data_IF_157138585467
#
_entry.id   IF_157138585467
#
_cell.length_a   1.000
_cell.length_b   1.000
_cell.length_c   1.000
_cell.angle_alpha   90.00
_cell.angle_beta   90.00
_cell.angle_gamma   90.00
#
_symmetry.space_group_name_H-M   'P 1'
#
loop_
_entity.id
_entity.type
_entity.pdbx_description
1 polymer ?
#
# COMPACT_ATOMS: atom_id res chain seq x y z
N UNK A 1 53.02 -29.35 1.99
CA UNK A 1 52.71 -28.40 3.15
C UNK A 1 52.05 -26.68 2.58
N UNK A 2 51.27 -26.24 2.45
CA UNK A 2 50.31 -25.57 2.01
C UNK A 2 49.37 -25.82 0.71
N UNK A 3 47.88 -26.04 1.50
CA UNK A 3 46.84 -26.00 0.78
C UNK A 3 46.55 -24.48 0.35
N UNK A 4 46.09 -24.60 -0.74
CA UNK A 4 44.80 -23.11 -1.16
C UNK A 4 44.07 -23.95 -1.74
N UNK A 5 42.85 -24.14 -1.04
CA UNK A 5 41.05 -24.57 -1.25
C UNK A 5 40.80 -22.71 -0.76
N UNK A 6 40.62 -22.58 -2.20
CA UNK A 6 39.83 -21.31 -2.26
C UNK A 6 38.39 -21.63 -1.98
N UNK A 7 37.70 -20.90 -0.88
CA UNK A 7 36.39 -21.27 -0.71
C UNK A 7 35.28 -20.89 -1.07
N UNK A 8 34.17 -21.31 -1.18
CA UNK A 8 32.90 -20.56 -1.48
C UNK A 8 32.74 -19.46 -1.03
N UNK A 9 32.19 -18.58 -1.68
CA UNK A 9 30.88 -18.29 -0.87
C UNK A 9 29.82 -16.85 -1.30
N UNK A 10 29.06 -16.70 -1.43
CA UNK A 10 27.90 -15.72 -1.85
C UNK A 10 28.12 -14.81 -3.04
N UNK A 11 27.32 -15.32 -4.39
CA UNK A 11 26.81 -14.05 -5.09
C UNK A 11 25.83 -14.41 -5.09
N UNK A 12 24.89 -14.27 -3.55
CA UNK A 12 23.38 -14.15 -3.58
C UNK A 12 23.43 -12.96 -3.27
N UNK A 13 23.66 -11.79 -3.95
CA UNK A 13 23.02 -10.11 -3.39
C UNK A 13 21.23 -10.65 -2.96
N UNK A 14 20.81 -9.97 -1.88
CA UNK A 14 19.81 -10.10 -1.42
C UNK A 14 18.59 -10.01 -2.44
N UNK A 15 17.63 -10.60 -3.02
CA UNK A 15 16.32 -10.40 -3.89
C UNK A 15 15.50 -10.82 -2.43
N UNK A 16 15.34 -10.21 -1.76
CA UNK A 16 14.38 -10.15 -0.52
C UNK A 16 14.28 -8.80 -0.06
N UNK A 17 13.52 -8.03 -0.69
CA UNK A 17 12.54 -7.11 -0.23
C UNK A 17 11.20 -7.32 0.61
N UNK A 18 11.72 -7.03 1.69
CA UNK A 18 9.98 -7.53 2.45
C UNK A 18 9.22 -6.10 2.34
N UNK A 19 7.88 -6.66 1.84
CA UNK A 19 7.21 -5.40 1.27
C UNK A 19 7.37 -4.48 2.74
N UNK A 20 7.32 -4.92 3.62
CA UNK A 20 7.29 -3.92 5.06
C UNK A 20 8.28 -3.13 4.96
N UNK A 21 9.80 -3.55 4.02
CA UNK A 21 11.08 -2.38 3.89
C UNK A 21 10.35 -1.32 3.08
N UNK A 22 9.55 -1.84 1.78
CA UNK A 22 8.95 -0.28 1.07
C UNK A 22 8.18 0.66 1.96
N UNK A 23 7.40 -0.40 2.98
CA UNK A 23 6.07 -0.04 3.92
C UNK A 23 6.70 0.95 5.13
N UNK A 24 8.22 0.85 5.06
CA UNK A 24 9.17 1.64 6.68
C UNK A 24 8.79 3.03 6.23
N UNK A 25 9.75 3.91 7.67
CA UNK A 25 9.83 5.07 7.73
C UNK A 25 10.51 5.60 6.19
N UNK A 26 10.12 6.55 5.51
CA UNK A 26 10.87 7.42 4.46
C UNK A 26 11.42 8.61 5.37
N UNK A 27 12.80 8.74 4.74
CA UNK A 27 12.94 10.41 5.03
C UNK A 27 13.03 11.62 3.96
N UNK A 28 12.38 12.58 4.37
CA UNK A 28 12.37 14.03 3.85
C UNK A 28 13.81 14.09 3.25
N UNK A 29 13.70 14.38 2.32
CA UNK A 29 15.03 14.79 1.37
C UNK A 29 14.98 16.84 1.24
N UNK A 30 13.53 17.26 1.34
CA UNK A 30 13.61 18.42 1.34
C UNK A 30 12.01 18.86 0.55
N UNK A 31 11.92 20.34 0.66
CA UNK A 31 10.77 21.04 0.53
C UNK A 31 11.25 21.71 -0.99
N UNK A 32 10.22 21.64 -2.25
CA UNK A 32 10.70 22.74 -3.40
C UNK A 32 9.14 22.86 -3.46
N UNK A 33 9.49 23.64 -4.76
CA UNK A 33 8.10 24.28 -5.17
C UNK A 33 8.22 23.30 -6.49
N UNK A 34 6.85 22.80 -6.48
CA UNK A 34 6.56 22.50 -8.27
C UNK A 34 6.88 23.04 -9.29
N UNK A 35 7.36 22.40 -10.16
CA UNK A 35 7.46 23.29 -11.61
C UNK A 35 6.25 23.04 -12.69
N UNK A 36 5.60 22.15 -12.44
CA UNK A 36 4.24 21.92 -14.11
C UNK A 36 3.71 23.34 -13.15
N UNK A 37 2.66 23.56 -14.64
CA UNK A 37 1.99 24.63 -14.60
C UNK A 37 0.81 24.68 -13.69
N UNK A 38 0.55 23.40 -13.27
CA UNK A 38 -0.90 23.11 -12.42
C UNK A 38 -0.82 23.48 -10.91
N UNK A 39 0.49 23.09 -10.28
CA UNK A 39 0.85 22.99 -8.97
C UNK A 39 2.23 24.28 -8.79
N UNK A 40 1.99 24.82 -9.69
CA UNK A 40 3.39 26.15 -9.40
C UNK A 40 2.79 26.64 -8.45
N UNK A 41 4.13 27.15 -7.06
CA UNK A 41 3.81 27.58 -6.17
C UNK A 41 3.44 26.57 -4.99
N UNK A 42 2.73 25.59 -5.24
CA UNK A 42 2.19 24.85 -3.98
C UNK A 42 3.72 23.82 -3.13
N UNK A 43 3.33 23.72 -2.01
CA UNK A 43 4.30 23.29 -0.93
C UNK A 43 4.42 21.59 -1.11
N UNK A 44 5.37 21.35 -1.71
CA UNK A 44 5.97 19.70 -1.99
C UNK A 44 6.84 18.84 -1.11
N UNK A 45 6.58 18.23 -0.73
CA UNK A 45 7.70 17.31 0.23
C UNK A 45 8.27 16.28 -0.69
N UNK A 46 9.63 16.49 -1.08
CA UNK A 46 10.42 15.29 -1.58
C UNK A 46 10.67 14.61 -0.49
N UNK A 47 10.23 12.82 -0.60
CA UNK A 47 11.33 12.30 0.28
C UNK A 47 12.64 11.59 -0.43
N UNK A 48 13.20 10.55 -0.02
CA UNK A 48 14.87 10.39 -0.52
C UNK A 48 14.62 9.19 -1.42
N UNK A 49 13.63 8.79 -1.41
CA UNK A 49 12.91 7.63 -2.71
C UNK A 49 12.79 8.39 -4.36
N UNK A 50 12.68 9.91 -4.15
CA UNK A 50 12.40 10.55 -5.22
C UNK A 50 10.57 10.39 -5.33
N UNK A 51 10.30 10.61 -4.74
CA UNK A 51 8.43 10.78 -4.45
C UNK A 51 8.07 12.24 -4.15
N UNK A 52 7.23 12.27 -5.01
CA UNK A 52 6.81 13.97 -4.59
C UNK A 52 5.48 14.04 -4.18
N UNK A 53 5.07 14.73 -2.91
CA UNK A 53 3.94 15.01 -2.42
C UNK A 53 3.44 16.09 -2.24
N UNK A 54 2.45 16.45 -2.64
CA UNK A 54 1.67 17.91 -2.39
C UNK A 54 1.37 18.16 -1.40
N UNK A 55 1.26 19.46 -0.53
CA UNK A 55 0.59 19.45 0.45
C UNK A 55 -0.29 19.83 0.73
N UNK A 56 -1.29 19.63 1.36
CA UNK A 56 -3.28 20.41 1.76
C UNK A 56 -2.71 21.94 1.75
N UNK A 57 -2.99 22.93 1.52
CA UNK A 57 -2.73 24.49 1.44
C UNK A 57 -3.30 24.59 3.12
N UNK A 58 -4.26 24.15 3.46
CA UNK A 58 -4.23 24.65 5.12
C UNK A 58 -3.05 24.03 5.95
N UNK A 59 -3.04 22.95 5.52
CA UNK A 59 -1.02 22.13 6.27
C UNK A 59 0.15 22.69 5.92
N UNK A 60 0.23 23.88 4.95
CA UNK A 60 1.63 24.27 4.67
C UNK A 60 2.22 24.85 5.51
N UNK A 61 2.09 25.56 6.57
CA UNK A 61 3.07 26.09 8.06
C UNK A 61 3.59 24.65 8.52
N UNK A 62 2.94 23.95 8.88
CA UNK A 62 2.76 22.38 9.43
C UNK A 62 4.34 22.16 8.14
N UNK A 63 4.22 21.50 7.45
CA UNK A 63 5.25 21.04 6.36
C UNK A 63 6.67 22.26 6.27
N UNK A 64 6.17 23.53 6.19
CA UNK A 64 7.19 24.40 5.93
C UNK A 64 8.15 23.90 7.41
N UNK A 65 7.53 23.45 8.19
CA UNK A 65 8.70 23.63 9.68
C UNK A 65 8.93 22.38 9.89
N UNK A 66 8.86 21.24 9.02
CA UNK A 66 9.59 20.12 8.78
C UNK A 66 11.05 19.77 7.88
N UNK A 67 12.34 19.44 8.95
CA UNK A 67 13.15 19.65 8.13
C UNK A 67 13.88 17.97 7.38
N UNK A 68 15.01 18.25 6.33
CA UNK A 68 14.84 17.36 5.88
C UNK A 68 15.96 16.36 6.98
N UNK A 69 15.86 14.99 6.71
CA UNK A 69 15.85 13.40 7.48
C UNK A 69 14.80 13.37 8.20
N UNK A 70 13.98 14.04 8.87
CA UNK A 70 12.97 13.93 9.33
C UNK A 70 12.08 12.81 9.36
N UNK A 71 11.79 11.46 9.43
CA UNK A 71 11.25 10.32 9.23
C UNK A 71 9.69 10.56 9.28
N UNK A 72 9.21 9.98 7.87
CA UNK A 72 7.96 10.02 7.60
C UNK A 72 7.34 8.94 7.38
N UNK A 73 5.55 8.43 7.42
CA UNK A 73 5.46 7.07 7.49
C UNK A 73 4.14 7.93 6.34
N UNK A 74 3.82 6.97 4.92
CA UNK A 74 3.00 7.60 4.12
C UNK A 74 1.36 6.72 4.74
N UNK A 75 0.16 7.22 5.09
CA UNK A 75 -0.75 6.88 5.85
C UNK A 75 -1.66 6.87 5.24
N UNK A 76 -2.78 6.16 5.30
CA UNK A 76 -4.83 6.56 4.86
C UNK A 76 -5.07 7.21 5.63
N UNK A 77 -6.11 8.35 5.41
CA UNK A 77 -7.24 9.40 5.80
C UNK A 77 -8.14 8.00 6.22
N UNK A 78 -8.39 8.17 8.00
CA UNK A 78 -9.38 7.47 8.56
C UNK A 78 -10.90 7.61 8.21
N UNK A 79 -11.59 8.59 7.24
CA UNK A 79 -12.54 9.13 6.89
C UNK A 79 -12.74 9.02 5.34
N UNK A 80 -14.16 8.15 4.98
CA UNK A 80 -14.42 7.64 3.82
C UNK A 80 -14.55 8.84 2.83
N UNK A 81 -14.81 10.26 3.58
CA UNK A 81 -15.27 11.58 2.72
C UNK A 81 -14.26 11.90 1.78
N UNK A 82 -12.82 11.67 2.34
CA UNK A 82 -11.77 12.23 1.57
C UNK A 82 -11.22 11.32 0.59
N UNK A 83 -11.55 10.26 0.15
CA UNK A 83 -11.25 9.17 -0.94
C UNK A 83 -11.76 9.72 -1.91
N UNK A 84 -12.75 10.01 -2.51
CA UNK A 84 -13.31 11.31 -3.28
C UNK A 84 -12.68 12.46 -3.57
N UNK A 85 -11.87 13.16 -2.58
CA UNK A 85 -11.00 14.21 -3.11
C UNK A 85 -9.35 13.73 -3.05
N UNK A 86 -8.93 15.16 -3.70
CA UNK A 86 -7.01 14.85 -4.23
C UNK A 86 -6.11 14.55 -2.97
N UNK A 87 -6.69 14.92 -1.82
CA UNK A 87 -5.77 14.63 -1.01
C UNK A 87 -5.85 13.45 -0.07
N UNK A 88 -5.70 12.39 -0.21
CA UNK A 88 -6.73 10.85 0.22
C UNK A 88 -5.62 10.11 1.43
N UNK A 89 -4.43 10.88 1.39
CA UNK A 89 -2.95 10.40 2.15
C UNK A 89 -2.82 11.78 3.20
N UNK A 90 -1.94 10.86 4.31
CA UNK A 90 -1.10 11.37 4.65
C UNK A 90 0.40 11.54 5.22
N UNK A 91 1.25 12.63 5.12
CA UNK A 91 2.53 12.20 5.90
C UNK A 91 2.52 12.41 7.02
N UNK A 92 2.62 11.62 7.76
CA UNK A 92 3.15 11.37 9.31
C UNK A 92 4.54 11.73 9.60
N UNK A 93 4.89 12.93 9.77
CA UNK A 93 6.17 13.13 10.60
C UNK A 93 6.20 12.37 12.17
N UNK A 94 7.17 11.46 12.15
CA UNK A 94 7.60 10.49 13.27
C UNK A 94 8.34 11.24 14.25
N UNK A 95 9.66 11.74 13.55
CA UNK A 95 10.26 12.82 14.44
C UNK A 95 9.35 13.58 15.46
N UNK A 96 8.89 14.35 14.78
CA UNK A 96 8.10 15.72 15.57
C UNK A 96 6.83 15.69 15.67
N UNK A 97 6.07 14.46 15.10
CA UNK A 97 4.71 13.75 15.86
C UNK A 97 3.89 14.52 15.31
N UNK A 98 3.69 14.85 13.99
CA UNK A 98 2.90 15.95 13.69
C UNK A 98 2.33 15.29 12.20
N UNK A 99 1.40 16.00 11.33
CA UNK A 99 0.55 14.98 10.23
C UNK A 99 0.30 16.14 9.08
N UNK A 100 0.39 16.20 8.21
CA UNK A 100 0.00 16.70 6.79
C UNK A 100 -0.88 16.32 6.30
N UNK A 101 -1.66 16.50 5.07
CA UNK A 101 -2.48 16.20 4.19
C UNK A 101 -1.85 16.04 3.03
N UNK A 102 -1.87 14.83 2.01
CA UNK A 102 -1.34 14.83 1.20
C UNK A 102 -1.61 14.13 -0.14
N UNK A 103 -1.53 14.22 -1.87
CA UNK A 103 -1.67 14.08 -2.70
C UNK A 103 -0.39 14.11 -3.78
N UNK A 104 -0.14 12.32 -3.85
CA UNK A 104 0.84 11.73 -4.62
C UNK A 104 1.21 12.44 -6.12
N UNK A 105 2.15 13.20 -6.52
CA UNK A 105 2.51 13.74 -7.35
C UNK A 105 3.18 12.96 -8.68
N UNK A 106 4.35 12.39 -7.68
CA UNK A 106 4.74 11.45 -8.96
C UNK A 106 5.96 10.33 -8.01
N UNK A 107 5.54 9.50 -8.52
CA UNK A 107 6.75 8.32 -8.21
C UNK A 107 8.34 8.41 -7.62
N UNK A 108 8.66 7.86 -7.26
CA UNK A 108 10.58 7.63 -6.91
C UNK A 108 11.13 7.12 -7.96
N UNK A 109 12.74 7.10 -8.11
CA UNK A 109 13.47 6.74 -8.96
C UNK A 109 13.23 5.54 -9.22
N UNK A 110 12.49 4.61 -8.69
CA UNK A 110 12.31 2.94 -8.89
C UNK A 110 11.09 2.62 -8.26
N UNK A 111 9.98 2.92 -8.98
CA UNK A 111 8.68 2.69 -8.46
C UNK A 111 8.24 0.88 -8.10
N UNK A 112 8.02 0.60 -6.83
CA UNK A 112 7.88 -1.40 -7.46
C UNK A 112 6.88 -1.60 -8.85
N UNK A 113 6.68 -2.28 -9.51
CA UNK A 113 5.60 -2.46 -10.87
C UNK A 113 4.92 -3.64 -10.36
N UNK A 114 3.80 -4.31 -10.86
CA UNK A 114 3.10 -4.91 -11.08
C UNK A 114 3.63 -5.65 -12.07
N UNK A 115 4.35 -6.69 -12.03
CA UNK A 115 5.14 -8.02 -12.91
C UNK A 115 3.93 -8.56 -13.33
N UNK A 116 3.38 -9.69 -12.71
CA UNK A 116 2.04 -10.16 -13.43
C UNK A 116 0.68 -10.32 -12.40
N UNK A 117 -0.04 -10.62 -12.81
CA UNK A 117 -1.33 -10.72 -12.21
C UNK A 117 -2.35 -11.62 -12.73
N UNK A 118 -2.65 -12.50 -11.34
CA UNK A 118 -4.20 -13.61 -11.81
C UNK A 118 -5.31 -12.88 -12.80
N UNK A 119 -6.08 -13.62 -12.50
CA UNK A 119 -7.41 -13.24 -13.14
C UNK A 119 -7.97 -13.34 -11.90
N UNK A 120 -9.39 -12.43 -11.61
CA UNK A 120 -10.04 -12.23 -10.34
C UNK A 120 -10.25 -13.44 -10.47
N UNK A 121 -10.87 -14.19 -9.18
CA UNK A 121 -11.08 -15.32 -8.35
C UNK A 121 -11.92 -15.15 -7.07
N UNK A 122 -12.44 -16.34 -7.04
CA UNK A 122 -13.78 -15.92 -5.95
C UNK A 122 -13.07 -16.89 -4.51
N UNK A 123 -13.22 -16.29 -3.83
CA UNK A 123 -12.95 -16.82 -2.06
C UNK A 123 -13.81 -18.17 -1.34
N UNK A 124 -13.51 -18.79 -0.61
CA UNK A 124 -14.34 -20.27 -0.25
C UNK A 124 -15.79 -19.35 0.18
N UNK A 125 -16.58 -20.09 -0.06
CA UNK A 125 -17.73 -20.05 -0.01
C UNK A 125 -17.92 -20.31 1.95
N UNK A 126 -18.87 -19.36 2.39
CA UNK A 126 -18.88 -19.76 3.42
C UNK A 126 -20.62 -20.13 3.47
N UNK A 127 -20.86 -21.59 4.35
CA UNK A 127 -22.11 -22.54 4.64
C UNK A 127 -23.07 -21.57 5.59
N UNK A 128 -23.89 -20.46 5.18
CA UNK A 128 -24.75 -20.45 5.96
C UNK A 128 -25.98 -20.99 6.65
N UNK A 129 -26.27 -21.71 7.90
CA UNK A 129 -27.05 -22.31 8.13
C UNK A 129 -28.42 -21.63 7.54
N UNK A 130 -29.63 -22.85 7.11
CA UNK A 130 -30.96 -22.13 6.69
C UNK A 130 -31.73 -22.89 7.84
N UNK A 131 -32.11 -22.38 9.05
CA UNK A 131 -33.32 -22.35 9.94
C UNK A 131 -34.52 -22.95 9.33
N UNK A 132 -35.33 -23.85 10.07
CA UNK A 132 -36.78 -24.04 10.12
C UNK A 132 -37.31 -24.13 11.47
N UNK A 133 -38.70 -24.09 11.79
CA UNK A 133 -39.21 -24.57 12.96
C UNK A 133 -39.76 -26.13 12.80
N UNK A 134 -39.13 -26.77 13.66
CA UNK A 134 -40.14 -28.45 13.74
C UNK A 134 -41.83 -28.34 14.15
N UNK A 135 -42.22 -29.58 13.87
CA UNK A 135 -43.55 -29.35 14.95
C UNK A 135 -43.48 -29.05 16.39
N UNK A 136 -42.65 -28.98 17.07
CA UNK A 136 -42.60 -28.61 18.67
C UNK A 136 -42.15 -27.38 18.87
N UNK A 137 -42.11 -26.71 17.47
CA UNK A 137 -41.35 -24.67 17.44
C UNK A 137 -39.71 -25.02 17.80
N UNK A 138 -39.06 -26.09 17.60
CA UNK A 138 -37.11 -25.88 17.97
C UNK A 138 -37.02 -25.53 16.21
N UNK A 139 -36.20 -25.07 16.51
CA UNK A 139 -35.31 -24.51 15.33
C UNK A 139 -33.75 -26.02 15.09
N UNK A 140 -34.26 -25.99 13.73
CA UNK A 140 -33.67 -26.79 12.46
C UNK A 140 -33.13 -26.80 11.60
N UNK A 141 -31.50 -26.84 11.58
CA UNK A 141 -30.90 -26.24 10.34
C UNK A 141 -31.45 -27.48 9.26
N UNK A 142 -32.24 -26.93 7.82
CA UNK A 142 -32.75 -27.40 7.23
C UNK A 142 -32.19 -27.43 5.83
N UNK A 143 -30.75 -27.14 5.63
CA UNK A 143 -29.43 -26.80 4.84
C UNK A 143 -28.92 -25.44 4.89
N UNK A 144 -28.37 -25.18 3.97
CA UNK A 144 -26.84 -24.43 4.07
C UNK A 144 -27.39 -23.37 2.50
N UNK A 145 -26.79 -22.29 2.47
CA UNK A 145 -26.87 -21.37 1.72
C UNK A 145 -25.76 -21.20 1.50
N UNK A 146 -24.54 -21.03 0.35
CA UNK A 146 -23.10 -20.89 0.16
C UNK A 146 -23.69 -19.86 -0.60
N UNK A 147 -22.79 -18.56 0.78
CA UNK A 147 -22.44 -17.43 0.27
C UNK A 147 -21.01 -16.97 0.20
N UNK A 148 -20.70 -16.36 -1.52
CA UNK A 148 -19.36 -15.71 -2.03
C UNK A 148 -19.18 -14.68 -0.53
N UNK A 149 -17.91 -14.86 -0.36
CA UNK A 149 -17.00 -14.23 0.62
C UNK A 149 -16.64 -12.84 0.20
N UNK A 150 -16.34 -13.15 -1.17
CA UNK A 150 -15.86 -11.60 -1.72
C UNK A 150 -14.82 -12.48 -3.65
N UNK A 151 -14.07 -11.64 -3.80
CA UNK A 151 -13.22 -12.12 -5.04
C UNK A 151 -11.53 -11.18 -4.83
N UNK A 152 -10.88 -12.06 -5.07
CA UNK A 152 -9.07 -12.05 -4.64
C UNK A 152 -8.56 -11.63 -6.30
N UNK A 153 -7.70 -10.99 -5.93
CA UNK A 153 -6.71 -11.02 -7.13
C UNK A 153 -4.93 -11.13 -7.17
N UNK A 154 -4.46 -11.80 -7.43
CA UNK A 154 -2.91 -11.97 -6.91
C UNK A 154 -2.25 -11.35 -7.64
N UNK A 155 -1.23 -10.70 -7.14
CA UNK A 155 -0.04 -9.65 -7.98
C UNK A 155 0.94 -10.17 -7.80
N UNK A 156 2.12 -10.06 -8.48
CA UNK A 156 3.61 -10.73 -8.48
C UNK A 156 4.04 -9.40 -8.55
N UNK A 157 5.35 -8.76 -8.09
CA UNK A 157 5.53 -7.58 -8.35
C UNK A 157 7.43 -7.59 -8.66
N UNK A 158 7.79 -6.71 -9.15
CA UNK A 158 9.32 -6.96 -9.48
C UNK A 158 10.27 -6.67 -8.48
N UNK A 159 10.03 -6.62 -7.43
CA UNK A 159 11.07 -7.29 -6.23
C UNK A 159 10.90 -8.82 -5.91
N UNK A 160 9.62 -9.60 -6.91
CA UNK A 160 9.63 -10.72 -6.58
C UNK A 160 8.71 -11.39 -5.26
N UNK A 161 8.09 -10.55 -5.01
CA UNK A 161 7.14 -10.49 -3.64
C UNK A 161 5.48 -10.81 -4.15
N UNK A 162 4.83 -11.81 -3.72
CA UNK A 162 3.33 -12.18 -4.36
C UNK A 162 2.46 -11.55 -3.32
N UNK A 163 1.14 -10.81 -3.48
CA UNK A 163 0.38 -9.99 -2.86
C UNK A 163 -0.84 -10.24 -3.49
N UNK A 164 -1.65 -10.52 -2.35
CA UNK A 164 -2.97 -10.63 -2.70
C UNK A 164 -3.84 -8.64 -2.94
N UNK A 165 -4.75 -8.54 -3.36
CA UNK A 165 -5.39 -7.65 -3.15
C UNK A 165 -6.98 -7.85 -3.10
N UNK A 166 -8.01 -7.42 -3.00
CA UNK A 166 -9.62 -7.47 -3.00
C UNK A 166 -10.12 -6.55 -3.22
N UNK A 167 -9.50 -5.32 -4.09
CA UNK A 167 -10.67 -4.22 -4.41
C UNK A 167 -9.82 -3.80 -5.63
N UNK A 168 -10.39 -3.03 -5.97
CA UNK A 168 -9.59 -2.18 -7.55
C UNK A 168 -8.73 -2.86 -8.46
N UNK A 169 -9.08 -4.22 -8.95
CA UNK A 169 -8.32 -5.01 -9.22
C UNK A 169 -8.14 -4.19 -11.02
N UNK A 170 -9.10 -3.59 -11.51
CA UNK A 170 -9.11 -2.99 -13.17
C UNK A 170 -7.80 -2.21 -12.81
N UNK A 171 -7.78 -1.42 -11.85
CA UNK A 171 -6.51 -0.30 -11.65
C UNK A 171 -4.60 -1.11 -11.35
N UNK A 172 -4.84 -2.36 -11.01
CA UNK A 172 -3.54 -2.91 -11.10
C UNK A 172 -3.22 -4.22 -12.29
N UNK A 173 -2.36 -3.40 -12.95
CA UNK A 173 -2.13 -4.05 -14.34
C UNK A 173 -0.55 -4.75 -14.30
N UNK A 174 -0.15 -5.35 -15.25
CA UNK A 174 1.16 -5.15 -15.81
C UNK A 174 1.78 -4.21 -15.78
N UNK A 175 2.91 -3.31 -15.79
CA UNK A 175 3.34 -2.53 -15.65
C UNK A 175 2.98 -1.19 -14.67
N UNK A 176 1.73 -1.54 -13.97
CA UNK A 176 1.43 -0.10 -13.16
C UNK A 176 2.07 0.06 -11.80
N UNK A 177 2.76 1.08 -11.77
CA UNK A 177 3.69 1.62 -10.96
C UNK A 177 3.07 1.40 -9.69
N UNK A 178 3.47 1.36 -8.07
CA UNK A 178 2.94 1.36 -7.09
C UNK A 178 3.66 1.80 -6.03
N UNK A 179 3.07 2.92 -5.08
CA UNK A 179 3.84 2.84 -3.85
C UNK A 179 2.96 1.97 -2.99
N UNK A 180 3.67 1.63 -1.71
CA UNK A 180 3.35 1.18 -0.68
C UNK A 180 3.55 2.15 0.39
N UNK A 181 2.63 2.26 1.04
CA UNK A 181 2.29 2.74 2.25
C UNK A 181 1.42 2.12 3.87
N UNK A 182 2.08 2.21 5.33
CA UNK A 182 1.41 1.64 5.74
C UNK A 182 -0.47 2.05 6.27
N UNK A 183 -1.19 1.39 6.48
CA UNK A 183 -2.47 1.40 6.90
C UNK A 183 -2.20 1.43 8.65
N UNK A 184 -2.17 2.19 9.85
CA UNK A 184 -2.23 1.77 10.80
C UNK A 184 -4.04 1.93 11.23
N UNK A 185 -5.06 1.65 10.67
CA UNK A 185 -6.33 2.34 11.47
C UNK A 185 -6.70 0.83 12.07
N UNK A 186 -7.54 0.73 13.08
CA UNK A 186 -7.86 0.54 13.85
C UNK A 186 -8.49 -1.62 13.99
N UNK A 187 -8.27 -1.72 12.56
CA UNK A 187 -9.21 -3.03 12.64
C UNK A 187 -7.98 -3.58 11.62
N UNK A 188 -7.02 -3.19 11.01
CA UNK A 188 -5.93 -3.66 9.86
C UNK A 188 -4.73 -2.93 10.24
N UNK A 189 -3.52 -3.22 10.47
CA UNK A 189 -2.24 -2.71 10.61
C UNK A 189 -1.40 -3.66 9.62
N UNK A 190 -1.37 -2.65 8.14
CA UNK A 190 -0.54 -3.23 7.38
C UNK A 190 -0.21 -2.61 5.87
N UNK A 191 0.20 -3.40 5.18
CA UNK A 191 0.82 -2.21 3.76
C UNK A 191 -0.51 -2.43 2.65
N UNK A 192 -0.67 -0.62 2.26
CA UNK A 192 -2.03 -0.67 1.72
C UNK A 192 -0.78 -0.37 -0.23
N UNK A 193 -1.65 -0.51 -1.31
CA UNK A 193 -0.94 0.16 -1.98
C UNK A 193 -1.37 1.30 -3.28
N UNK A 194 -1.10 2.23 -3.84
CA UNK A 194 -1.28 3.65 -4.31
C UNK A 194 -0.92 3.16 -5.66
N UNK A 195 -1.56 3.40 -6.50
CA UNK A 195 -1.62 3.46 -7.98
C UNK A 195 -2.21 4.94 -8.51
N UNK A 196 -1.66 4.59 -10.11
CA UNK A 196 -1.85 6.52 -10.25
C UNK A 196 -1.08 7.89 -9.46
N UNK A 197 -0.97 8.66 -10.28
CA UNK A 197 -0.89 9.80 -9.51
C UNK A 197 -1.86 11.14 -9.46
N UNK A 198 -2.01 12.30 -8.89
CA UNK A 198 -2.83 13.48 -8.54
C UNK A 198 -3.98 13.43 -7.96
N UNK A 199 -4.77 13.62 -8.84
CA UNK A 199 -6.47 13.39 -8.55
C UNK A 199 -7.06 11.54 -8.93
N UNK A 200 -6.24 11.17 -9.99
CA UNK A 200 -6.22 9.68 -10.06
C UNK A 200 -5.93 8.76 -8.81
N UNK A 201 -4.78 8.93 -8.40
CA UNK A 201 -4.89 8.22 -7.62
C UNK A 201 -5.64 7.54 -6.53
N UNK A 202 -5.44 5.91 -6.67
CA UNK A 202 -6.31 4.95 -5.98
C UNK A 202 -5.30 3.86 -4.87
N UNK A 203 -6.27 3.16 -3.96
CA UNK A 203 -5.49 3.04 -3.28
C UNK A 203 -6.21 1.38 -2.82
N UNK A 204 -5.40 0.40 -2.72
CA UNK A 204 -6.24 -0.47 -1.78
C UNK A 204 -5.10 -1.38 -1.01
N UNK A 205 -6.15 -2.09 0.24
CA UNK A 205 -4.91 -2.80 1.00
C UNK A 205 -4.98 -4.12 0.18
N UNK A 206 -3.32 -4.48 1.27
CA UNK A 206 -1.91 -5.53 0.12
C UNK A 206 -2.31 -6.73 1.58
N UNK A 207 -2.20 -7.42 1.13
CA UNK A 207 -1.94 -8.79 1.63
C UNK A 207 -0.67 -9.77 1.50
N UNK A 208 0.02 -9.96 2.04
CA UNK A 208 0.96 -10.11 1.89
C UNK A 208 0.75 -11.80 1.82
N UNK A 209 0.95 -12.78 0.81
CA UNK A 209 1.35 -14.35 0.67
C UNK A 209 2.13 -14.86 1.16
N UNK A 210 2.38 -15.39 2.20
CA UNK A 210 3.62 -16.48 2.87
C UNK A 210 3.46 -17.17 1.83
N UNK A 211 4.81 -17.49 0.97
CA UNK A 211 5.25 -18.62 -0.08
C UNK A 211 5.02 -19.66 1.09
N UNK A 212 4.25 -20.17 0.85
CA UNK A 212 4.72 -22.01 1.83
C UNK A 212 5.84 -22.59 1.17
N UNK A 213 6.82 -22.77 2.39
CA UNK A 213 7.92 -23.27 2.32
C UNK A 213 7.23 -24.82 1.93
N UNK A 214 7.32 -25.28 0.11
CA UNK A 214 7.30 -26.59 0.01
C UNK A 214 8.62 -26.97 -0.14
#
# INVERSE_FOLDING_TARGET
MRTLFFGLLSCFIALYGNIFDYAGPLQIRGLSEYKEKDYQGDTVVELYDGSLWKVHPDHKEIALAWEPFDEVHVQLRKSIYWFSRPHKFRLHNRTKGESVKVMILDYGFSPLLVFSTSKPFATCWDEVPIYALDNEGQEIIVGYKLILKGWKQVLELTDGSTVEIRDNFENFKEGTEIFVGIDERWDYQGPFFITGKKEQAKWTPAYLLERDEK
#
